data_IF_877548643418
#
_entry.id   IF_877548643418
#
_cell.length_a   1.000
_cell.length_b   1.000
_cell.length_c   1.000
_cell.angle_alpha   90.00
_cell.angle_beta   90.00
_cell.angle_gamma   90.00
#
_symmetry.space_group_name_H-M   'P 1'
#
loop_
_entity.id
_entity.type
_entity.pdbx_description
1 polymer ?
#
# COMPACT_ATOMS: atom_id res chain seq x y z
N UNK A 1 -8.29 17.62 -10.36
CA UNK A 1 -7.37 17.49 -9.34
C UNK A 1 -7.90 16.57 -8.78
N UNK A 2 -8.22 15.32 -8.62
CA UNK A 2 -8.67 13.89 -8.08
C UNK A 2 -8.61 13.97 -6.50
N UNK A 3 -9.79 14.06 -5.66
CA UNK A 3 -9.68 14.24 -4.05
C UNK A 3 -9.37 12.93 -3.69
N UNK A 4 -8.09 12.78 -2.50
CA UNK A 4 -8.15 11.35 -1.97
C UNK A 4 -9.34 10.77 -1.49
N UNK A 5 -10.06 9.45 -1.87
CA UNK A 5 -10.86 8.27 -2.32
C UNK A 5 -12.08 8.98 -2.59
N UNK A 6 -11.67 9.67 -3.28
CA UNK A 6 -13.41 9.94 -4.67
C UNK A 6 -13.21 8.90 -5.60
N UNK A 7 -12.17 7.79 -5.60
CA UNK A 7 -12.05 6.88 -6.35
C UNK A 7 -11.22 6.20 -5.37
N UNK A 8 -11.77 4.65 -5.40
CA UNK A 8 -10.98 3.96 -4.77
C UNK A 8 -11.76 2.47 -6.08
N UNK A 9 -10.99 1.19 -6.22
CA UNK A 9 -10.75 0.14 -6.20
C UNK A 9 -12.06 -0.84 -5.89
N UNK A 10 -12.29 -2.04 -6.92
CA UNK A 10 -13.47 -2.73 -5.74
C UNK A 10 -12.68 -3.52 -5.01
N UNK A 11 -11.44 -4.05 -5.08
CA UNK A 11 -10.79 -4.67 -4.12
C UNK A 11 -10.63 -4.18 -2.72
N UNK A 12 -9.69 -2.96 -2.88
CA UNK A 12 -10.25 -1.77 -1.99
C UNK A 12 -11.33 -1.71 -1.20
N UNK A 13 -12.54 -1.67 -1.82
CA UNK A 13 -13.98 -1.35 -1.10
C UNK A 13 -14.37 -2.62 -0.55
N UNK A 14 -13.86 -3.87 -1.12
CA UNK A 14 -14.14 -4.95 -0.48
C UNK A 14 -13.52 -5.70 1.00
N UNK A 15 -12.16 -4.82 0.86
CA UNK A 15 -11.70 -5.77 2.16
C UNK A 15 -11.85 -4.73 3.57
N UNK A 16 -12.56 -5.59 4.75
CA UNK A 16 -12.83 -5.03 5.98
C UNK A 16 -11.93 -4.56 6.76
N UNK A 17 -10.54 -5.38 6.06
CA UNK A 17 -9.41 -4.55 6.97
C UNK A 17 -8.46 -3.67 6.28
N UNK A 18 -9.16 -2.84 5.00
CA UNK A 18 -8.28 -1.82 4.72
C UNK A 18 -6.95 -1.78 4.17
N UNK A 19 -6.68 -3.63 4.30
CA UNK A 19 -5.57 -4.00 3.76
C UNK A 19 -5.12 -3.75 2.54
N UNK A 20 -5.69 -3.11 1.37
CA UNK A 20 -5.55 -2.44 0.23
C UNK A 20 -5.81 -0.99 0.18
N UNK A 21 -4.75 -0.24 0.35
CA UNK A 21 -4.70 0.84 0.03
C UNK A 21 -4.30 1.67 -1.78
N UNK A 22 -5.23 2.50 -1.91
CA UNK A 22 -5.10 2.79 -3.65
C UNK A 22 -5.42 4.27 -3.33
N UNK A 23 -4.36 5.41 -4.19
CA UNK A 23 -4.59 7.07 -4.56
C UNK A 23 -3.62 6.96 -5.29
N UNK A 24 -3.26 8.77 -5.48
CA UNK A 24 -2.38 9.20 -6.36
C UNK A 24 -0.94 9.10 -5.43
N UNK A 25 0.09 8.51 -6.45
CA UNK A 25 1.54 8.17 -6.22
C UNK A 25 2.04 10.04 -6.15
N UNK A 26 1.46 10.59 -7.12
CA UNK A 26 1.91 11.99 -7.30
C UNK A 26 1.58 12.96 -6.28
N UNK A 27 0.35 12.73 -5.35
CA UNK A 27 -0.01 13.62 -3.79
C UNK A 27 0.16 13.27 -2.86
N UNK A 28 1.55 14.32 -2.75
CA UNK A 28 2.24 13.69 -1.00
C UNK A 28 1.15 13.76 -0.21
N UNK A 29 -0.24 14.21 -0.05
CA UNK A 29 -1.02 14.13 0.89
C UNK A 29 -2.05 13.39 0.66
N UNK A 30 -1.46 12.30 -0.17
CA UNK A 30 -2.50 10.92 -0.10
C UNK A 30 -2.18 10.04 0.60
N UNK A 31 -3.07 9.09 0.99
CA UNK A 31 -2.42 8.48 1.96
C UNK A 31 -1.73 7.15 1.42
N UNK A 32 -1.34 6.58 0.03
CA UNK A 32 -0.62 5.91 -0.40
C UNK A 32 0.59 6.35 -0.71
N UNK A 33 0.29 7.90 -0.66
CA UNK A 33 2.05 8.05 -0.26
C UNK A 33 2.97 7.96 0.51
N UNK A 34 2.17 8.13 1.77
CA UNK A 34 2.25 7.92 3.31
C UNK A 34 2.95 6.69 3.63
N UNK A 35 1.74 5.76 3.08
CA UNK A 35 2.14 4.24 3.76
C UNK A 35 3.30 3.91 2.58
N UNK A 36 3.76 4.00 1.69
CA UNK A 36 5.05 3.80 0.57
C UNK A 36 6.23 3.93 1.02
N UNK A 37 6.13 5.23 2.27
CA UNK A 37 7.25 5.71 2.92
C UNK A 37 7.34 4.37 4.03
N UNK A 38 6.49 3.41 4.67
CA UNK A 38 6.59 2.98 5.42
C UNK A 38 7.69 1.70 5.75
N UNK A 39 8.55 2.10 6.04
CA UNK A 39 10.35 1.09 6.55
C UNK A 39 9.99 -0.99 6.26
N UNK A 40 8.63 -0.69 6.10
CA UNK A 40 8.69 -2.41 5.71
C UNK A 40 8.00 -2.69 4.45
N UNK A 41 7.70 -1.73 3.50
CA UNK A 41 7.45 -1.27 2.13
C UNK A 41 8.16 -2.06 1.09
N UNK A 42 8.01 -3.30 0.30
CA UNK A 42 8.61 -3.39 -0.47
C UNK A 42 8.02 -3.83 -1.66
N UNK A 43 9.49 -4.27 -2.50
CA UNK A 43 8.63 -4.47 -4.19
C UNK A 43 8.65 -6.07 -4.06
N UNK A 44 7.49 -6.40 -4.79
CA UNK A 44 7.81 -8.45 -5.33
C UNK A 44 8.82 -8.20 -6.28
N UNK A 45 10.30 -9.77 -5.98
CA UNK A 45 10.42 -9.54 -7.50
C UNK A 45 11.34 -8.37 -7.38
N UNK A 46 11.70 -7.93 -6.64
CA UNK A 46 12.67 -6.69 -7.14
C UNK A 46 14.28 -6.50 -7.80
N UNK A 47 14.64 -7.82 -7.51
CA UNK A 47 15.87 -7.88 -8.26
C UNK A 47 15.53 -8.23 -10.10
N UNK A 48 14.69 -8.21 -10.74
CA UNK A 48 13.64 -8.40 -11.89
C UNK A 48 13.85 -6.42 -12.17
N UNK A 49 13.84 -5.68 -11.54
CA UNK A 49 13.69 -4.31 -11.72
C UNK A 49 12.39 -3.85 -12.79
N UNK A 50 11.03 -5.00 -12.12
CA UNK A 50 10.03 -4.68 -13.17
C UNK A 50 9.04 -3.10 -13.05
N UNK A 51 9.49 -2.59 -11.63
CA UNK A 51 9.58 -1.20 -10.97
C UNK A 51 7.89 -1.22 -11.11
N UNK A 52 7.03 -2.41 -10.51
CA UNK A 52 5.89 -2.32 -10.16
C UNK A 52 4.93 -0.97 -9.17
N UNK A 53 3.72 -0.94 -9.87
CA UNK A 53 3.19 0.53 -9.09
C UNK A 53 2.84 0.03 -7.77
N UNK A 54 3.14 -1.51 -7.20
CA UNK A 54 2.55 -1.92 -5.89
C UNK A 54 3.82 -2.01 -5.16
N UNK A 55 3.17 -1.82 -3.57
CA UNK A 55 4.04 -1.55 -2.70
C UNK A 55 3.48 -2.33 -1.57
N UNK A 56 4.50 -3.35 -1.46
CA UNK A 56 3.58 -4.75 -0.34
C UNK A 56 4.28 -4.28 1.22
N UNK A 57 3.33 -4.73 2.16
CA UNK A 57 3.93 -4.52 3.45
C UNK A 57 4.12 -5.41 4.28
N UNK A 58 5.28 -5.83 4.68
CA UNK A 58 5.79 -6.55 5.56
C UNK A 58 5.22 -7.06 6.66
N UNK A 59 4.55 -8.14 6.99
CA UNK A 59 3.62 -8.74 8.05
C UNK A 59 4.49 -8.73 9.32
N UNK A 60 4.12 -8.35 10.68
CA UNK A 60 4.61 -8.15 11.65
C UNK A 60 4.17 -9.08 12.29
N UNK A 61 4.96 -10.05 12.86
CA UNK A 61 4.29 -10.88 14.10
C UNK A 61 5.11 -10.61 15.87
N UNK A 62 3.75 -10.19 16.03
CA UNK A 62 4.00 -9.96 17.74
C UNK A 62 3.86 -11.20 18.31
N UNK A 63 5.18 -11.83 18.83
CA UNK A 63 5.23 -12.97 19.60
C UNK A 63 4.75 -12.61 20.84
N UNK A 64 3.55 -13.02 20.69
CA UNK A 64 3.00 -13.87 22.04
C UNK A 64 3.59 -15.51 22.55
N UNK A 65 4.02 -15.80 22.67
CA UNK A 65 4.70 -17.19 23.32
C UNK A 65 3.63 -18.34 22.73
N UNK A 66 4.58 -18.99 21.50
CA UNK A 66 4.24 -20.06 21.51
C UNK A 66 5.29 -21.45 21.14
#
# INVERSE_FOLDING_TARGET
MLVDGEFTTACAQACPSDAIVFGDLRDPASRVARIRQDPRGYHVLEDVNTRPAITYLAEVLHGAEA
#
